data_IF_873678145143
#
_entry.id   IF_873678145143
#
_cell.length_a   1.000
_cell.length_b   1.000
_cell.length_c   1.000
_cell.angle_alpha   90.00
_cell.angle_beta   90.00
_cell.angle_gamma   90.00
#
_symmetry.space_group_name_H-M   'P 1'
#
loop_
_entity.id
_entity.type
_entity.pdbx_description
1 polymer ?
#
# COMPACT_ATOMS: atom_id res chain seq x y z
N UNK A 1 -5.93 -3.88 14.11
CA UNK A 1 -4.78 -4.45 14.14
C UNK A 1 -4.31 -6.16 13.87
N UNK A 2 -5.42 -7.12 13.86
CA UNK A 2 -5.20 -8.36 13.46
C UNK A 2 -4.91 -8.18 11.84
N UNK A 3 -5.03 -7.37 11.04
CA UNK A 3 -4.76 -7.36 9.33
C UNK A 3 -3.24 -7.07 9.32
N UNK A 4 -3.12 -5.44 9.31
CA UNK A 4 -1.83 -4.91 9.44
C UNK A 4 -0.51 -5.76 9.77
N UNK A 5 -0.77 -6.83 11.01
CA UNK A 5 -0.04 -7.76 11.83
C UNK A 5 0.71 -8.67 10.66
N UNK A 6 -0.23 -9.62 10.12
CA UNK A 6 -0.34 -10.18 8.99
C UNK A 6 0.62 -9.89 8.02
N UNK A 7 0.31 -8.68 7.69
CA UNK A 7 0.82 -8.10 6.52
C UNK A 7 2.60 -7.70 6.41
N UNK A 8 2.45 -7.31 7.61
CA UNK A 8 3.71 -7.20 8.52
C UNK A 8 4.59 -8.53 8.11
N UNK A 9 4.07 -9.47 8.90
CA UNK A 9 4.91 -10.93 9.46
C UNK A 9 5.22 -11.19 7.85
N UNK A 10 3.96 -11.28 6.77
CA UNK A 10 4.60 -12.01 5.83
C UNK A 10 5.38 -11.02 5.07
N UNK A 11 5.83 -9.70 4.72
CA UNK A 11 6.56 -8.94 4.58
C UNK A 11 7.72 -9.18 5.12
N UNK A 12 7.89 -9.24 6.70
CA UNK A 12 8.94 -9.41 6.75
C UNK A 12 10.07 -10.56 6.63
N UNK A 13 8.42 -11.50 6.51
CA UNK A 13 9.00 -12.98 6.19
C UNK A 13 9.71 -13.07 4.51
N UNK A 14 9.28 -12.14 3.58
CA UNK A 14 9.83 -12.34 2.16
C UNK A 14 11.23 -11.19 2.11
N UNK A 15 11.01 -9.87 3.00
CA UNK A 15 12.24 -9.23 2.92
C UNK A 15 13.04 -9.22 3.91
N UNK A 16 12.87 -10.43 5.07
CA UNK A 16 14.18 -10.33 5.35
C UNK A 16 14.05 -9.16 6.55
N UNK A 17 15.65 -8.85 7.17
CA UNK A 17 15.65 -7.69 8.04
C UNK A 17 15.25 -6.30 7.57
N UNK A 18 15.12 -5.69 6.23
CA UNK A 18 14.59 -4.96 5.87
C UNK A 18 12.99 -4.84 5.92
N UNK A 19 12.42 -5.99 6.22
CA UNK A 19 10.70 -6.03 6.17
C UNK A 19 10.89 -5.32 8.04
N UNK A 20 11.77 -6.07 8.96
CA UNK A 20 11.56 -5.79 9.93
C UNK A 20 12.01 -4.41 9.99
N UNK A 21 13.07 -3.78 9.67
CA UNK A 21 13.73 -2.94 9.87
C UNK A 21 12.14 -1.47 9.17
N UNK A 22 11.92 -1.61 8.23
CA UNK A 22 10.48 -1.05 7.90
C UNK A 22 9.44 -0.91 8.61
N UNK A 23 9.16 -2.26 9.29
CA UNK A 23 8.28 -2.14 10.48
C UNK A 23 8.15 -1.71 12.17
N UNK A 24 9.81 -1.69 12.14
CA UNK A 24 9.85 -0.68 13.22
C UNK A 24 9.88 0.93 12.71
N UNK A 25 9.89 1.16 12.06
CA UNK A 25 9.78 2.69 11.28
C UNK A 25 8.63 3.24 11.31
N UNK A 26 7.95 2.48 10.33
CA UNK A 26 6.57 3.05 9.64
C UNK A 26 5.89 2.53 10.93
N UNK A 27 5.63 1.20 11.61
CA UNK A 27 4.14 0.74 12.67
C UNK A 27 4.50 0.45 13.61
N UNK A 28 5.84 0.46 14.58
CA UNK A 28 6.11 0.51 15.88
C UNK A 28 5.75 2.07 16.28
N UNK A 29 5.03 2.42 17.26
CA UNK A 29 5.68 3.82 18.02
C UNK A 29 6.14 3.49 18.91
N UNK A 30 7.07 4.57 19.19
CA UNK A 30 7.96 4.64 20.56
C UNK A 30 6.72 4.37 21.95
N UNK A 31 5.46 4.67 21.67
CA UNK A 31 4.75 4.38 23.07
C UNK A 31 3.34 3.68 23.01
N UNK A 32 2.71 2.60 23.19
CA UNK A 32 1.76 1.58 22.49
C UNK A 32 0.59 3.00 22.52
N UNK A 33 0.07 3.43 23.18
CA UNK A 33 -0.96 4.37 22.39
C UNK A 33 -1.21 5.39 21.38
N UNK A 34 0.71 5.73 20.58
CA UNK A 34 0.42 7.02 20.08
C UNK A 34 0.61 6.28 18.70
N UNK A 35 -0.03 4.87 18.45
CA UNK A 35 -0.01 4.09 17.30
C UNK A 35 -0.81 5.03 16.20
N UNK A 36 -2.02 5.56 16.30
CA UNK A 36 -3.03 6.31 15.49
C UNK A 36 -2.21 7.59 14.67
N UNK A 37 -1.48 8.44 15.56
CA UNK A 37 -0.58 9.45 15.51
C UNK A 37 0.46 9.59 14.78
N UNK A 38 1.15 8.41 14.89
CA UNK A 38 2.55 7.90 14.72
C UNK A 38 2.22 6.92 12.98
N UNK A 39 1.00 7.14 12.65
CA UNK A 39 1.15 6.54 11.15
C UNK A 39 0.44 7.85 11.01
N UNK A 40 0.12 8.88 11.38
CA UNK A 40 -0.51 9.85 9.74
C UNK A 40 -0.19 9.87 9.03
N UNK A 41 1.90 10.53 9.11
CA UNK A 41 2.28 10.90 8.04
C UNK A 41 2.00 10.23 6.93
N UNK A 42 1.62 10.80 5.38
CA UNK A 42 1.52 10.25 4.25
C UNK A 42 2.29 9.14 4.15
N UNK A 43 3.73 9.15 4.19
CA UNK A 43 4.70 7.68 4.04
C UNK A 43 4.48 7.06 4.99
N UNK A 44 4.23 7.01 5.93
CA UNK A 44 3.99 5.75 6.90
C UNK A 44 2.59 5.18 6.23
N UNK A 45 1.86 6.01 5.91
CA UNK A 45 0.18 5.54 5.30
C UNK A 45 0.32 4.42 3.64
N UNK A 46 1.71 5.16 3.01
CA UNK A 46 2.04 4.21 1.72
C UNK A 46 2.46 3.62 1.96
N UNK A 47 3.45 3.70 2.83
CA UNK A 47 4.52 2.03 3.25
C UNK A 47 3.32 1.07 3.86
N UNK A 48 2.18 1.31 4.74
CA UNK A 48 1.48 0.51 5.19
C UNK A 48 0.75 0.02 3.55
N UNK A 49 0.25 1.01 3.39
CA UNK A 49 -0.74 0.69 1.41
C UNK A 49 0.25 -0.71 0.93
N UNK A 50 1.63 -0.15 0.75
CA UNK A 50 2.53 -1.06 -0.12
C UNK A 50 2.88 -2.45 0.76
N UNK A 51 3.07 -2.56 1.94
CA UNK A 51 2.76 -3.77 2.79
C UNK A 51 1.63 -4.38 2.36
N UNK A 52 0.81 -4.12 2.48
CA UNK A 52 -0.69 -5.04 2.45
C UNK A 52 -0.82 -5.48 1.16
N UNK A 53 -0.34 -4.55 0.11
CA UNK A 53 -0.20 -4.80 -1.48
C UNK A 53 0.66 -5.94 -1.92
N UNK A 54 1.91 -5.98 -1.47
CA UNK A 54 2.75 -6.98 -1.68
C UNK A 54 2.67 -8.37 -1.14
N UNK A 55 1.99 -7.95 0.85
CA UNK A 55 2.25 -8.96 1.39
C UNK A 55 0.71 -10.30 0.58
N UNK A 56 -0.19 -9.61 -0.07
CA UNK A 56 -1.06 -10.51 -0.83
C UNK A 56 -0.82 -10.72 -2.07
N UNK A 57 -0.08 -10.14 -3.05
CA UNK A 57 0.26 -9.95 -4.50
C UNK A 57 1.77 -11.14 -4.35
N UNK A 58 2.66 -10.95 -3.50
CA UNK A 58 3.70 -12.12 -3.12
C UNK A 58 3.26 -13.63 -2.36
N UNK A 59 2.64 -13.52 -1.65
CA UNK A 59 1.55 -14.91 -1.46
C UNK A 59 1.07 -15.24 -2.62
N UNK A 60 0.39 -14.92 -3.64
CA UNK A 60 -0.32 -15.59 -4.86
C UNK A 60 0.85 -16.02 -5.22
N UNK A 61 2.28 -15.10 -5.78
CA UNK A 61 3.13 -15.58 -6.74
C UNK A 61 3.59 -16.20 -6.46
N UNK A 62 3.40 -16.41 -4.87
CA UNK A 62 4.52 -17.78 -4.43
C UNK A 62 3.57 -19.00 -4.56
N UNK A 63 2.28 -18.93 -4.06
CA UNK A 63 1.37 -20.07 -4.69
C UNK A 63 1.30 -20.48 -5.93
N UNK A 64 1.58 -19.66 -6.97
CA UNK A 64 1.96 -19.37 -8.57
C UNK A 64 3.19 -20.53 -8.68
N UNK A 65 3.61 -19.64 -8.43
CA UNK A 65 5.11 -20.84 -8.58
C UNK A 65 5.49 -22.04 -8.02
N UNK A 66 5.13 -22.51 -6.61
CA UNK A 66 4.53 -23.78 -6.37
C UNK A 66 3.85 -24.58 -7.46
N UNK A 67 2.45 -23.99 -7.81
CA UNK A 67 1.87 -24.87 -8.90
C UNK A 67 2.43 -24.98 -10.03
N UNK A 68 2.85 -24.16 -10.55
CA UNK A 68 3.63 -24.49 -12.08
C UNK A 68 4.88 -24.87 -11.70
N UNK A 69 5.35 -24.79 -10.98
CA UNK A 69 6.89 -25.66 -10.84
C UNK A 69 6.49 -27.27 -10.92
N UNK A 70 5.39 -27.69 -10.12
CA UNK A 70 5.11 -28.95 -10.18
C UNK A 70 4.26 -29.26 -11.30
N UNK A 71 3.45 -28.79 -12.41
CA UNK A 71 3.45 -28.38 -13.78
C UNK A 71 4.43 -28.63 -14.80
N UNK A 72 5.50 -28.23 -14.55
CA UNK A 72 6.80 -28.39 -15.34
C UNK A 72 6.42 -27.04 -16.08
N UNK A 73 5.80 -25.70 -15.96
CA UNK A 73 5.39 -25.02 -16.90
C UNK A 73 6.35 -24.43 -17.33
N UNK A 74 6.63 -23.31 -19.12
CA UNK A 74 7.52 -22.61 -19.79
C UNK A 74 7.37 -21.45 -18.71
N UNK A 75 8.65 -20.61 -18.33
CA UNK A 75 8.83 -19.78 -17.92
C UNK A 75 7.80 -18.47 -18.30
N UNK A 76 7.70 -18.58 -19.23
CA UNK A 76 6.15 -17.35 -19.71
C UNK A 76 5.03 -17.87 -19.24
N UNK A 77 4.29 -18.80 -19.22
CA UNK A 77 3.35 -19.66 -18.46
C UNK A 77 3.49 -19.41 -17.02
N UNK A 78 4.15 -19.43 -16.23
CA UNK A 78 4.75 -19.08 -14.81
C UNK A 78 4.80 -17.53 -14.52
N UNK A 79 5.39 -16.31 -15.01
CA UNK A 79 4.93 -15.19 -14.95
C UNK A 79 3.66 -14.92 -14.97
N UNK A 80 3.05 -15.63 -16.16
CA UNK A 80 1.65 -15.00 -16.18
C UNK A 80 0.45 -15.63 -15.29
N UNK A 81 1.28 -16.79 -15.18
CA UNK A 81 0.40 -17.56 -13.57
C UNK A 81 0.68 -16.93 -12.41
N UNK A 82 1.67 -15.95 -11.89
CA UNK A 82 2.44 -15.22 -10.69
C UNK A 82 1.65 -14.50 -10.35
N UNK A 83 1.78 -13.36 -11.87
CA UNK A 83 0.52 -12.74 -12.11
C UNK A 83 -0.53 -12.32 -11.92
N UNK A 84 -1.41 -13.31 -12.21
CA UNK A 84 -3.06 -13.56 -11.96
C UNK A 84 -3.17 -14.38 -10.79
N UNK A 85 -2.30 -15.12 -10.42
CA UNK A 85 -2.64 -15.43 -8.81
C UNK A 85 -2.29 -14.50 -8.12
N UNK A 86 -1.31 -13.72 -8.11
CA UNK A 86 -1.09 -12.64 -7.14
C UNK A 86 -2.07 -11.52 -7.12
N UNK A 87 -2.60 -11.37 -8.12
CA UNK A 87 -3.40 -10.31 -8.52
C UNK A 87 -4.75 -10.58 -7.68
N UNK A 88 -4.96 -11.97 -8.07
CA UNK A 88 -5.84 -12.51 -7.17
C UNK A 88 -6.23 -12.52 -5.90
N UNK A 89 -4.88 -12.86 -5.12
CA UNK A 89 -4.75 -12.67 -3.77
C UNK A 89 -4.46 -11.03 -2.99
N UNK A 90 -4.07 -10.81 -4.02
CA UNK A 90 -3.93 -9.33 -3.38
C UNK A 90 -5.34 -8.67 -3.18
N UNK A 91 -6.45 -8.95 -4.51
CA UNK A 91 -7.19 -8.10 -4.37
C UNK A 91 -8.40 -8.80 -3.70
N UNK A 92 -8.45 -9.68 -4.19
CA UNK A 92 -9.63 -10.95 -2.75
C UNK A 92 -9.90 -11.21 -1.47
N UNK A 93 -8.77 -11.47 -1.08
CA UNK A 93 -8.19 -11.81 0.30
C UNK A 93 -7.14 -10.50 0.62
N UNK A 94 -6.43 -9.93 0.04
CA UNK A 94 -6.02 -8.76 0.82
C UNK A 94 -6.68 -7.48 1.10
N UNK A 95 -6.84 -7.06 -0.27
CA UNK A 95 -7.70 -5.44 -0.28
C UNK A 95 -9.08 -6.11 0.44
N UNK A 96 -9.89 -6.28 -0.32
CA UNK A 96 -11.28 -6.78 -0.46
C UNK A 96 -11.67 -7.02 0.93
N UNK A 97 -11.02 -8.29 0.96
CA UNK A 97 -12.06 -8.99 2.83
C UNK A 97 -11.45 -8.23 3.82
N UNK A 98 -10.25 -7.24 3.76
CA UNK A 98 -9.87 -6.54 4.65
C UNK A 98 -10.74 -5.27 4.93
N UNK A 99 -11.18 -4.53 3.75
CA UNK A 99 -12.18 -3.55 3.50
C UNK A 99 -13.38 -3.52 3.54
N UNK A 100 -13.63 -4.84 3.54
CA UNK A 100 -14.99 -4.82 3.93
C UNK A 100 -15.90 -3.83 4.98
N UNK A 101 -15.45 -3.97 5.81
CA UNK A 101 -15.93 -3.33 6.80
C UNK A 101 -15.71 -1.82 7.04
N UNK A 102 -14.59 -1.17 6.16
CA UNK A 102 -14.51 0.01 6.01
C UNK A 102 -15.92 0.60 4.41
N UNK A 103 -15.95 -0.34 4.17
CA UNK A 103 -16.81 -0.57 2.93
C UNK A 103 -18.53 -0.33 3.16
N UNK A 104 -19.15 -0.46 4.78
CA UNK A 104 -19.93 -0.78 5.05
C UNK A 104 -20.60 -2.43 5.30
N UNK A 105 -19.83 -2.81 4.78
CA UNK A 105 -20.24 -4.75 4.80
C UNK A 105 -20.28 -5.20 3.34
N UNK A 106 -19.94 -4.61 2.31
CA UNK A 106 -20.38 -5.01 1.24
C UNK A 106 -19.64 -5.01 0.69
N UNK A 107 -18.67 -6.44 0.51
CA UNK A 107 -17.37 -7.37 -0.24
C UNK A 107 -17.86 -6.69 -1.72
N UNK A 108 -18.02 -6.21 -2.66
CA UNK A 108 -18.51 -6.65 -3.95
C UNK A 108 -18.23 -4.95 -4.18
N UNK A 109 -18.61 -3.92 -3.04
CA UNK A 109 -18.45 -2.87 -3.13
C UNK A 109 -16.72 -2.82 -3.12
N UNK A 110 -16.38 -3.24 -1.87
CA UNK A 110 -14.77 -3.28 -1.56
C UNK A 110 -13.96 -3.96 -2.63
N UNK A 111 -13.93 -4.76 -3.30
CA UNK A 111 -13.53 -5.20 -4.69
C UNK A 111 -13.39 -4.26 -5.60
N UNK A 112 -15.00 -3.91 -5.73
CA UNK A 112 -15.13 -2.79 -7.18
C UNK A 112 -14.08 -1.38 -6.81
N UNK A 113 -13.87 -1.05 -5.41
CA UNK A 113 -12.75 0.38 -5.16
C UNK A 113 -11.81 -0.16 -5.05
N UNK A 114 -11.42 -1.39 -4.38
CA UNK A 114 -10.15 -1.65 -4.95
C UNK A 114 -9.61 -2.08 -5.82
N UNK A 115 -9.87 -2.36 -7.09
CA UNK A 115 -9.42 -3.10 -7.70
C UNK A 115 -8.23 -2.38 -8.76
N UNK A 116 -8.95 -1.05 -9.12
CA UNK A 116 -7.80 -0.26 -9.73
C UNK A 116 -6.74 0.35 -9.23
N UNK A 117 -6.82 0.57 -8.01
CA UNK A 117 -5.47 0.72 -6.83
C UNK A 117 -4.58 -0.43 -6.52
N UNK A 118 -5.34 -1.57 -7.08
CA UNK A 118 -4.44 -3.22 -6.58
C UNK A 118 -3.71 -2.59 -8.02
N UNK A 119 -4.22 -3.19 -9.07
CA UNK A 119 -3.78 -3.68 -10.47
C UNK A 119 -2.45 -2.52 -10.79
N UNK A 120 -2.77 -1.19 -10.26
CA UNK A 120 -1.76 -0.09 -10.74
C UNK A 120 -0.55 -0.39 -9.43
N UNK A 121 -1.05 -0.52 -8.71
CA UNK A 121 0.21 -1.50 -7.77
C UNK A 121 0.82 -2.30 -8.05
N UNK A 122 0.22 -3.58 -8.36
CA UNK A 122 0.48 -4.88 -9.01
C UNK A 122 1.15 -4.77 -9.92
N UNK A 123 1.13 -3.78 -11.43
CA UNK A 123 1.95 -3.12 -12.34
C UNK A 123 3.00 -2.75 -11.73
N UNK A 124 3.02 -2.37 -10.77
CA UNK A 124 4.50 -1.56 -10.02
C UNK A 124 5.42 -2.49 -9.58
N UNK A 125 4.69 -3.22 -8.74
CA UNK A 125 5.55 -4.54 -7.83
C UNK A 125 6.13 -5.42 -8.84
N UNK A 126 5.18 -5.71 -9.87
CA UNK A 126 5.80 -6.64 -10.76
C UNK A 126 7.11 -6.05 -11.84
N UNK A 127 6.66 -4.85 -12.48
CA UNK A 127 8.00 -3.95 -12.63
C UNK A 127 9.02 -4.20 -12.20
N UNK A 128 9.53 -4.05 -10.93
CA UNK A 128 10.26 -3.73 -9.77
C UNK A 128 11.01 -5.49 -10.23
N UNK A 129 9.83 -6.69 -9.66
CA UNK A 129 9.96 -7.83 -9.30
C UNK A 129 10.68 -8.64 -10.76
N UNK A 130 10.13 -8.77 -11.75
CA UNK A 130 10.65 -9.67 -12.50
C UNK A 130 11.90 -9.22 -13.05
N UNK A 131 12.53 -7.73 -13.23
CA UNK A 131 13.91 -8.05 -13.91
C UNK A 131 15.17 -8.44 -13.08
N UNK A 132 14.79 -8.27 -11.73
CA UNK A 132 15.52 -9.28 -10.68
C UNK A 132 15.18 -10.50 -10.69
N UNK A 133 14.18 -10.97 -10.64
CA UNK A 133 13.77 -12.79 -10.99
C UNK A 133 14.53 -12.93 -12.42
N UNK A 134 14.40 -12.66 -13.54
CA UNK A 134 14.60 -13.15 -14.77
C UNK A 134 16.22 -13.10 -14.70
N UNK A 135 16.76 -11.73 -14.30
CA UNK A 135 18.24 -11.55 -13.88
C UNK A 135 19.39 -12.78 -13.10
N UNK A 136 18.62 -12.64 -12.22
CA UNK A 136 19.62 -13.67 -10.69
C UNK A 136 19.00 -15.00 -11.16
N UNK A 137 18.11 -15.00 -11.52
CA UNK A 137 17.28 -17.16 -11.71
C UNK A 137 17.97 -17.11 -13.01
N UNK A 138 18.12 -16.40 -14.17
CA UNK A 138 18.72 -17.09 -15.25
C UNK A 138 19.79 -17.08 -15.34
N UNK A 139 20.88 -16.97 -14.61
CA UNK A 139 22.36 -16.62 -14.32
C UNK A 139 23.03 -18.33 -13.63
N UNK A 140 22.00 -18.47 -12.60
CA UNK A 140 21.86 -19.52 -11.75
C UNK A 140 20.31 -20.62 -11.60
N UNK A 141 20.42 -21.63 -12.38
CA UNK A 141 19.54 -22.33 -12.47
C UNK A 141 19.35 -23.50 -10.60
N UNK A 142 20.29 -23.43 -10.15
CA UNK A 142 20.35 -23.53 -8.94
C UNK A 142 19.28 -22.68 -8.06
N UNK A 143 18.94 -21.77 -8.36
CA UNK A 143 18.23 -20.72 -7.56
C UNK A 143 16.55 -20.69 -8.27
N UNK A 144 16.04 -21.80 -8.96
CA UNK A 144 14.96 -21.83 -8.85
C UNK A 144 14.18 -22.94 -8.00
N UNK A 145 14.92 -23.55 -7.40
CA UNK A 145 14.34 -24.86 -6.39
C UNK A 145 14.00 -24.77 -5.36
N UNK A 146 12.52 -24.33 -4.96
CA UNK A 146 12.32 -24.04 -3.39
C UNK A 146 13.17 -24.06 -1.95
N UNK A 147 13.71 -25.72 -2.30
CA UNK A 147 14.49 -25.95 -1.18
C UNK A 147 16.07 -25.17 -1.06
N UNK A 148 15.94 -24.73 -2.00
CA UNK A 148 17.97 -23.90 -2.06
C UNK A 148 17.76 -22.46 -1.47
N UNK A 149 18.69 -21.96 -0.63
CA UNK A 149 18.95 -21.32 0.36
C UNK A 149 18.83 -20.07 -0.76
N UNK A 150 19.63 -20.15 -1.75
CA UNK A 150 19.66 -18.83 -3.15
C UNK A 150 18.18 -18.76 -3.80
N UNK A 151 17.60 -19.36 -3.81
CA UNK A 151 15.73 -19.34 -4.66
C UNK A 151 15.07 -18.14 -2.97
N UNK A 152 15.29 -18.17 -2.01
CA UNK A 152 14.93 -17.13 -0.89
C UNK A 152 15.41 -16.18 -0.85
N UNK A 153 16.87 -15.91 -0.89
CA UNK A 153 17.95 -15.12 -1.24
C UNK A 153 17.13 -13.54 -2.81
N UNK A 154 17.11 -14.56 -3.44
CA UNK A 154 16.21 -13.88 -4.75
C UNK A 154 14.84 -13.89 -4.72
N UNK A 155 14.45 -14.25 -4.47
CA UNK A 155 12.59 -13.84 -4.33
C UNK A 155 13.05 -12.76 -3.16
N UNK A 156 14.02 -12.23 -2.02
CA UNK A 156 13.47 -11.47 -1.07
C UNK A 156 13.85 -10.39 -1.90
N UNK A 157 15.46 -10.65 -2.18
CA UNK A 157 15.89 -8.93 -3.48
C UNK A 157 14.65 -8.59 -4.62
N UNK A 158 14.10 -9.65 -5.12
CA UNK A 158 12.70 -9.18 -5.85
C UNK A 158 12.01 -8.70 -5.29
N UNK A 159 11.40 -9.10 -3.72
CA UNK A 159 10.63 -8.62 -3.52
C UNK A 159 10.89 -7.01 -2.70
N UNK A 160 11.83 -6.84 -2.63
CA UNK A 160 12.13 -5.63 -1.92
C UNK A 160 12.48 -4.74 -3.10
N UNK A 161 13.29 -5.02 -4.63
CA UNK A 161 12.65 -4.26 -5.97
C UNK A 161 11.36 -4.10 -6.21
N UNK A 162 10.33 -4.92 -6.06
CA UNK A 162 9.10 -4.60 -6.17
C UNK A 162 8.08 -3.30 -5.39
N UNK A 163 8.74 -3.57 -4.31
CA UNK A 163 8.06 -2.80 -3.05
C UNK A 163 9.02 -0.97 -3.12
N UNK A 164 10.37 -1.30 -3.68
CA UNK A 164 10.62 -0.45 -3.98
C UNK A 164 9.88 0.98 -5.69
N UNK A 165 9.66 -0.27 -6.27
CA UNK A 165 9.00 0.19 -7.45
C UNK A 165 7.30 0.67 -7.36
N UNK A 166 6.63 -0.08 -6.23
CA UNK A 166 5.16 0.21 -6.08
C UNK A 166 4.83 1.21 -4.89
N UNK A 167 6.58 1.90 -4.27
CA UNK A 167 6.28 2.32 -3.16
C UNK A 167 5.60 4.00 -3.76
N UNK A 168 6.67 4.88 -4.50
CA UNK A 168 5.66 5.70 -5.28
C UNK A 168 4.53 5.66 -5.49
N UNK A 169 4.15 4.74 -6.30
CA UNK A 169 2.85 4.51 -6.83
C UNK A 169 1.52 4.48 -5.78
N UNK A 170 2.27 3.87 -4.42
CA UNK A 170 1.11 3.95 -3.61
C UNK A 170 1.34 4.89 -2.90
N UNK A 171 2.08 5.70 -2.70
CA UNK A 171 2.44 7.01 -1.98
C UNK A 171 1.48 7.80 -2.79
N UNK A 172 1.12 8.29 -4.14
CA UNK A 172 0.91 8.92 -4.87
C UNK A 172 -1.11 8.10 -4.37
N UNK A 173 -1.34 6.98 -4.87
CA UNK A 173 -2.85 6.50 -4.71
C UNK A 173 -3.51 6.76 -3.38
N UNK A 174 -2.68 7.05 -2.17
CA UNK A 174 -2.92 7.38 -0.92
C UNK A 174 -3.19 8.88 -0.68
N UNK A 175 -2.33 9.68 -1.28
CA UNK A 175 -2.47 10.97 -1.06
C UNK A 175 -3.82 11.82 -1.81
N UNK A 176 -4.39 10.74 -3.14
CA UNK A 176 -5.35 11.14 -3.76
C UNK A 176 -6.85 10.57 -3.46
N UNK A 177 -6.21 9.79 -1.98
CA UNK A 177 -7.71 8.89 -1.36
C UNK A 177 -8.13 7.94 -2.25
N UNK A 178 -7.27 7.26 -3.40
CA UNK A 178 -7.59 6.36 -3.71
C UNK A 178 -7.48 4.64 -3.55
N UNK A 179 -6.71 4.97 -2.23
CA UNK A 179 -6.09 3.96 -1.70
C UNK A 179 -6.16 4.44 -0.35
N UNK A 180 -6.49 3.18 0.90
CA UNK A 180 -6.33 3.40 1.82
C UNK A 180 -4.83 3.22 2.57
N UNK A 181 -4.33 3.89 3.24
CA UNK A 181 -2.95 3.63 4.23
C UNK A 181 -3.54 3.12 5.49
N UNK A 182 -2.26 2.79 6.39
CA UNK A 182 -2.12 2.12 7.76
C UNK A 182 -3.61 2.85 8.70
N UNK A 183 -4.62 1.79 8.82
CA UNK A 183 -5.44 2.94 9.30
C UNK A 183 -5.24 1.87 10.99
N UNK A 184 -5.62 2.40 12.54
CA UNK A 184 -5.94 1.82 13.74
C UNK A 184 -7.77 0.84 13.24
N UNK A 185 -8.07 0.14 14.49
CA UNK A 185 -9.17 -0.64 14.33
C UNK A 185 -10.29 0.26 14.76
N UNK A 186 -10.10 1.91 15.45
CA UNK A 186 -10.68 2.65 15.92
C UNK A 186 -10.81 3.50 14.55
N UNK A 187 -10.02 4.03 13.46
CA UNK A 187 -10.56 4.60 12.45
C UNK A 187 -11.12 3.99 10.77
N UNK A 188 -10.51 2.38 11.11
CA UNK A 188 -11.72 1.73 10.46
C UNK A 188 -12.32 0.74 10.71
N UNK A 189 -13.05 0.85 11.40
CA UNK A 189 -14.01 0.17 12.33
C UNK A 189 -15.45 1.31 13.23
N UNK A 190 -15.88 1.68 12.13
CA UNK A 190 -17.78 1.47 12.49
C UNK A 190 -18.48 2.87 11.22
N UNK A 191 -17.78 2.94 10.10
CA UNK A 191 -17.71 4.18 9.59
C UNK A 191 -16.64 5.23 9.38
N UNK A 192 -14.96 4.38 8.75
CA UNK A 192 -14.06 5.37 8.92
C UNK A 192 -14.09 6.26 7.93
N UNK A 193 -14.45 7.27 8.70
CA UNK A 193 -13.84 8.90 7.49
C UNK A 193 -12.00 8.34 7.97
N UNK A 194 -11.79 9.11 6.57
CA UNK A 194 -10.21 9.32 6.61
C UNK A 194 -9.68 10.22 7.69
N UNK A 195 -8.77 9.20 8.42
CA UNK A 195 -7.78 10.16 9.39
C UNK A 195 -7.61 12.13 8.85
N UNK A 196 -8.10 12.69 9.81
CA UNK A 196 -8.26 14.18 9.29
C UNK A 196 -7.01 14.79 8.88
N UNK A 197 -6.33 14.23 7.56
CA UNK A 197 -5.03 14.93 6.32
C UNK A 197 -5.48 16.04 5.90
N UNK A 198 -6.42 16.03 5.88
CA UNK A 198 -7.55 17.31 4.66
C UNK A 198 -7.47 18.66 5.59
N UNK A 199 -7.50 19.05 6.89
CA UNK A 199 -7.77 19.87 7.77
C UNK A 199 -6.25 20.26 7.84
N UNK A 200 -5.27 19.77 8.04
CA UNK A 200 -3.89 20.58 8.50
C UNK A 200 -3.79 20.82 7.03
N UNK A 201 -3.50 21.11 5.75
CA UNK A 201 -2.91 21.54 4.65
C UNK A 201 -3.75 22.57 4.23
N UNK A 202 -4.77 23.12 4.65
CA UNK A 202 -5.38 24.44 4.30
C UNK A 202 -5.05 25.43 5.46
N UNK A 203 -4.83 25.20 6.51
CA UNK A 203 -4.44 26.26 7.76
C UNK A 203 -2.94 26.73 7.47
N UNK A 204 -2.04 25.99 6.81
CA UNK A 204 -0.55 26.20 6.92
C UNK A 204 -0.26 27.40 5.90
N UNK A 205 -1.28 27.88 4.96
CA UNK A 205 -1.28 28.46 3.67
C UNK A 205 -1.87 29.73 4.21
N UNK A 206 -2.72 30.23 5.17
CA UNK A 206 -3.82 30.89 5.34
C UNK A 206 -3.55 31.60 6.46
N UNK A 207 -2.29 31.64 7.32
CA UNK A 207 -1.58 32.35 8.61
C UNK A 207 0.07 32.63 8.42
N UNK A 208 0.23 33.13 7.17
CA UNK A 208 1.68 34.80 8.11
C UNK A 208 0.83 36.03 7.95
N UNK A 209 0.89 36.62 9.17
CA UNK A 209 0.61 37.52 9.33
C UNK A 209 1.62 38.43 9.73
N UNK A 210 2.23 39.64 8.18
CA UNK A 210 2.96 40.63 8.30
C UNK A 210 3.44 41.03 9.40
N UNK A 211 4.81 40.93 9.86
CA UNK A 211 5.05 41.77 11.14
C UNK A 211 4.99 43.30 10.71
N UNK A 212 4.82 44.18 11.48
CA UNK A 212 5.25 45.46 11.25
C UNK A 212 5.40 45.51 12.78
N UNK A 213 6.92 46.81 13.24
CA UNK A 213 7.62 46.69 14.50
C UNK A 213 7.34 47.94 14.64
N UNK A 214 6.58 48.55 15.87
CA UNK A 214 6.46 49.84 16.19
C UNK A 214 5.24 49.36 17.53
N UNK A 215 6.15 49.72 18.81
CA UNK A 215 6.04 50.71 19.90
C UNK A 215 4.53 50.40 21.04
N UNK A 216 5.56 50.42 22.58
CA UNK A 216 5.44 49.52 23.53
C UNK A 216 4.29 50.57 24.22
N UNK A 217 2.92 50.72 25.06
CA UNK A 217 3.04 51.20 26.31
C UNK A 217 2.39 50.31 27.37
N UNK A 218 2.65 50.54 27.98
CA UNK A 218 2.17 49.86 29.92
C UNK A 218 0.64 49.99 30.15
N UNK A 219 0.10 49.35 31.54
CA UNK A 219 -0.83 49.29 32.52
C UNK A 219 -1.66 48.84 31.91
N UNK A 220 -2.85 47.89 32.91
CA UNK A 220 -2.30 47.63 34.43
C UNK A 220 -3.67 47.21 35.17
N UNK A 221 -3.71 45.74 36.07
CA UNK A 221 -4.59 45.82 37.01
C UNK A 221 -6.03 45.03 36.54
N UNK A 222 -6.32 43.90 37.26
CA UNK A 222 -6.78 42.86 37.57
C UNK A 222 -8.46 43.73 38.65
N UNK A 223 -9.90 43.74 38.99
CA UNK A 223 -9.93 42.17 38.89
C UNK A 223 -11.12 41.58 38.82
N UNK A 224 -11.33 40.33 39.43
CA UNK A 224 -12.89 39.68 38.62
C UNK A 224 -14.14 40.10 39.56
N UNK A 225 -15.18 40.31 39.61
CA UNK A 225 -16.12 38.88 40.24
C UNK A 225 -17.13 37.81 39.51
N UNK A 226 -17.36 36.59 40.31
CA UNK A 226 -18.05 35.82 39.87
C UNK A 226 -19.75 35.90 39.90
N UNK A 227 -20.20 35.47 39.12
CA UNK A 227 -21.39 34.81 39.03
C UNK A 227 -21.83 33.33 38.17
N UNK A 228 -21.86 32.70 38.41
CA UNK A 228 -23.19 31.37 38.52
C UNK A 228 -24.10 31.70 37.29
N UNK A 229 -24.40 30.79 36.35
CA UNK A 229 -24.93 29.33 36.84
C UNK A 229 -26.73 29.53 36.21
N UNK A 230 -27.00 29.87 35.08
CA UNK A 230 -27.81 29.31 34.74
C UNK A 230 -27.99 28.75 32.89
N UNK A 231 -28.04 27.11 32.92
CA UNK A 231 -28.02 26.47 31.30
C UNK A 231 -29.24 26.11 31.23
N UNK A 232 -30.63 26.52 30.23
CA UNK A 232 -31.77 25.98 30.01
C UNK A 232 -31.60 26.07 28.80
N UNK A 233 -31.35 24.98 28.22
CA UNK A 233 -30.79 25.05 26.08
C UNK A 233 -32.04 23.99 26.37
N UNK A 234 -33.35 24.55 26.02
CA UNK A 234 -34.17 24.24 24.59
C UNK A 234 -33.96 22.49 23.80
N UNK A 235 -34.68 21.63 24.05
CA UNK A 235 -34.78 20.28 22.85
C UNK A 235 -35.21 20.88 21.76
N UNK A 236 -34.57 20.86 20.95
CA UNK A 236 -35.24 21.34 19.79
C UNK A 236 -34.53 19.79 18.38
N UNK A 237 -35.70 19.18 18.06
CA UNK A 237 -35.82 18.20 17.37
C UNK A 237 -34.36 18.22 16.11
N UNK A 238 -33.40 17.02 16.01
CA UNK A 238 -32.42 17.05 15.07
C UNK A 238 -33.12 16.38 13.92
N UNK A 239 -32.71 17.11 12.30
CA UNK A 239 -33.19 16.90 11.26
C UNK A 239 -32.71 15.31 10.90
N UNK A 240 -33.03 14.86 10.38
CA UNK A 240 -33.19 13.11 9.19
C UNK A 240 -31.17 13.69 8.76
N UNK A 241 -30.22 13.54 9.10
CA UNK A 241 -29.25 13.20 7.48
C UNK A 241 -29.53 12.33 6.53
N UNK A 242 -29.96 12.91 5.72
CA UNK A 242 -30.17 11.88 4.15
C UNK A 242 -28.84 12.26 3.56
N UNK A 243 -28.47 10.80 3.59
CA UNK A 243 -27.02 10.11 3.10
C UNK A 243 -26.37 11.29 1.72
N UNK A 244 -25.38 12.45 2.41
CA UNK A 244 -24.52 12.85 1.26
C UNK A 244 -23.54 11.30 1.11
N UNK A 245 -23.25 11.24 -0.31
CA UNK A 245 -22.66 10.76 -0.81
C UNK A 245 -21.31 11.22 -0.96
N UNK A 246 -19.98 10.88 -0.57
CA UNK A 246 -18.91 10.72 0.08
C UNK A 246 -18.01 12.47 -1.10
N UNK A 247 -17.21 13.30 -0.56
CA UNK A 247 -16.99 14.38 -0.85
C UNK A 247 -15.39 14.19 -1.39
N UNK A 248 -15.10 12.96 -1.15
CA UNK A 248 -13.42 12.69 -1.49
C UNK A 248 -13.15 13.15 -2.91
N UNK A 249 -11.95 13.90 -3.52
CA UNK A 249 -11.33 14.04 -4.26
C UNK A 249 -11.48 12.73 -5.18
N UNK A 250 -12.09 12.69 -6.35
CA UNK A 250 -12.18 11.50 -7.16
C UNK A 250 -11.30 11.61 -8.44
N UNK A 251 -9.84 10.73 -8.09
CA UNK A 251 -8.80 10.84 -9.03
C UNK A 251 -9.58 11.27 -10.55
N UNK A 252 -8.98 12.53 -11.71
CA UNK A 252 -9.66 12.46 -12.64
C UNK A 252 -9.82 11.45 -13.89
N UNK A 253 -10.55 11.35 -14.43
CA UNK A 253 -10.55 9.98 -15.56
C UNK A 253 -8.75 10.19 -16.36
N UNK A 254 -8.32 11.44 -16.70
CA UNK A 254 -7.16 11.28 -17.50
C UNK A 254 -5.72 11.23 -16.08
N UNK A 255 -5.89 11.20 -15.17
CA UNK A 255 -5.03 11.29 -14.38
C UNK A 255 -5.11 9.35 -13.96
N UNK A 256 -5.87 8.55 -14.09
CA UNK A 256 -6.52 6.87 -13.76
C UNK A 256 -5.85 6.63 -15.00
N UNK A 257 -5.76 7.10 -16.32
CA UNK A 257 -5.61 6.44 -17.41
C UNK A 257 -3.66 6.91 -17.35
N UNK A 258 -3.60 7.84 -17.01
CA UNK A 258 -1.42 8.24 -17.17
C UNK A 258 -1.06 7.06 -16.27
N UNK A 259 -1.89 6.92 -15.01
CA UNK A 259 -1.01 6.37 -14.14
C UNK A 259 -1.19 4.56 -14.38
N UNK A 260 -2.19 4.67 -15.14
CA UNK A 260 -2.19 3.04 -15.75
C UNK A 260 -1.43 2.84 -16.94
N UNK A 261 -1.17 3.60 -17.81
CA UNK A 261 -0.45 3.97 -18.96
C UNK A 261 1.02 3.67 -18.22
N UNK A 262 1.60 4.45 -17.57
CA UNK A 262 2.82 4.44 -16.82
C UNK A 262 2.97 3.11 -16.30
N UNK A 263 2.15 2.79 -15.53
CA UNK A 263 2.51 1.32 -14.66
C UNK A 263 2.68 0.39 -15.54
N UNK A 264 2.17 -0.03 -16.32
CA UNK A 264 1.74 -0.81 -18.05
C UNK A 264 3.22 -0.32 -18.70
N UNK A 265 3.23 0.73 -19.20
CA UNK A 265 4.69 0.83 -19.64
C UNK A 265 6.15 0.61 -18.74
N UNK A 266 6.14 0.82 -17.31
CA UNK A 266 6.89 0.31 -16.35
C UNK A 266 7.04 -1.19 -16.76
N UNK A 267 5.93 -1.49 -16.35
CA UNK A 267 5.97 -3.08 -16.39
C UNK A 267 6.18 -3.96 -17.78
N UNK A 268 5.58 -3.21 -18.84
CA UNK A 268 6.37 -4.01 -20.37
C UNK A 268 7.80 -3.54 -20.49
N UNK A 269 8.33 -2.39 -20.61
CA UNK A 269 10.25 -2.03 -20.68
C UNK A 269 10.52 -2.54 -19.64
N UNK A 270 9.98 -3.49 -18.39
CA UNK A 270 11.20 -4.00 -17.48
C UNK A 270 10.86 -5.36 -17.50
N UNK A 271 9.79 -6.13 -18.36
CA UNK A 271 10.06 -7.22 -18.60
C UNK A 271 10.77 -7.88 -19.82
N UNK A 272 10.86 -6.76 -20.68
CA UNK A 272 11.53 -6.27 -22.18
C UNK A 272 13.02 -6.49 -21.78
N UNK A 273 13.56 -5.98 -21.11
CA UNK A 273 14.80 -5.49 -20.72
C UNK A 273 15.12 -6.66 -20.02
N UNK A 274 13.93 -7.31 -19.16
CA UNK A 274 15.01 -8.83 -18.83
C UNK A 274 14.48 -9.91 -19.52
N UNK A 275 13.96 -9.64 -20.64
CA UNK A 275 13.97 -10.81 -22.08
C UNK A 275 14.88 -10.56 -23.09
N UNK A 276 15.88 -9.28 -23.14
CA UNK A 276 17.17 -9.07 -23.80
C UNK A 276 18.38 -9.95 -22.50
N UNK A 277 17.73 -9.41 -21.64
CA UNK A 277 18.97 -10.14 -20.36
C UNK A 277 18.87 -10.78 -20.04
N UNK A 278 18.00 -12.18 -20.00
CA UNK A 278 17.75 -13.27 -19.99
C UNK A 278 16.88 -13.93 -20.61
N UNK A 279 17.14 -15.40 -21.43
CA UNK A 279 16.65 -15.97 -22.01
C UNK A 279 15.15 -16.35 -21.78
N UNK A 280 14.07 -15.30 -21.45
CA UNK A 280 12.81 -15.81 -21.78
C UNK A 280 12.27 -16.89 -22.56
N UNK A 281 13.21 -17.30 -23.58
CA UNK A 281 12.54 -18.06 -24.62
C UNK A 281 12.80 -19.43 -25.07
N UNK A 282 13.46 -19.94 -23.19
CA UNK A 282 14.21 -21.26 -23.54
C UNK A 282 13.10 -22.17 -23.26
N UNK A 283 13.38 -22.84 -24.79
CA UNK A 283 12.23 -24.37 -24.68
C UNK A 283 12.71 -25.06 -24.11
N UNK A 284 11.78 -26.35 -24.46
CA UNK A 284 11.68 -27.65 -23.65
C UNK A 284 13.02 -28.16 -24.69
N UNK A 285 13.81 -28.70 -23.88
CA UNK A 285 14.50 -30.08 -24.63
C UNK A 285 15.94 -29.38 -25.35
N UNK A 286 16.80 -28.84 -24.15
CA UNK A 286 18.49 -29.54 -24.49
C UNK A 286 18.58 -30.66 -23.23
N UNK A 287 18.76 -31.79 -23.76
CA UNK A 287 19.03 -32.99 -22.57
C UNK A 287 21.24 -32.43 -21.75
N UNK A 288 20.63 -32.59 -21.09
CA UNK A 288 22.11 -32.51 -19.98
C UNK A 288 23.03 -33.63 -20.80
N UNK A 289 24.33 -32.88 -21.11
CA UNK A 289 25.68 -33.85 -21.23
C UNK A 289 26.39 -33.79 -20.71
N UNK A 290 25.81 -35.30 -19.99
CA UNK A 290 26.67 -35.67 -18.54
C UNK A 290 25.88 -36.18 -17.47
N UNK A 291 25.88 -37.11 -17.27
CA UNK A 291 25.31 -38.03 -15.69
C UNK A 291 27.16 -38.12 -15.39
#
# INVERSE_FOLDING_TARGET
MTVMKWGFILVTLFMGPVGAFIYVLSCKPPVPEAHAEFVTPLWKQAVGSTVHCLAGDATGIILAAALTTAMGLRMWHDLVAEYVLGFVFGLFIFQALFMRDMFGGSYSRAVRKSLYPEWVSMNAVMAGMVPVMVILMSRDMSSMHPSSLRFWGVMSLATIAGFIAAYPVNLWLVGVGAKHGMGTVLALGKGGDTLPLMAGAELAIATQPVQDPGMHSLHGAAPQPKAKADMHSLHGAAPASSGSDSTLPRVTLPQQLAMAGLTLIALWGATLLAGVGGKLGMGTGTPMPGM
#
